data_IF_246027268925
#
_entry.id   IF_246027268925
#
_cell.length_a   1.000
_cell.length_b   1.000
_cell.length_c   1.000
_cell.angle_alpha   90.00
_cell.angle_beta   90.00
_cell.angle_gamma   90.00
#
_symmetry.space_group_name_H-M   'P 1'
#
loop_
_entity.id
_entity.type
_entity.pdbx_description
1 polymer ?
#
# COMPACT_ATOMS: atom_id res chain seq x y z
N UNK A 1 -0.64 10.47 13.39
CA UNK A 1 -1.91 10.87 13.85
C UNK A 1 -2.97 9.65 13.50
N UNK A 2 -4.02 9.61 14.27
CA UNK A 2 -4.95 8.71 14.44
C UNK A 2 -6.17 9.03 12.89
N UNK A 3 -6.66 7.80 12.51
CA UNK A 3 -7.78 7.85 11.50
C UNK A 3 -8.30 6.78 12.35
N UNK A 4 -9.84 6.87 12.18
CA UNK A 4 -10.58 6.41 12.27
C UNK A 4 -11.89 6.68 10.81
N UNK A 5 -12.35 5.34 10.25
CA UNK A 5 -12.84 5.78 9.46
C UNK A 5 -13.48 3.81 8.60
N UNK A 6 -14.11 4.13 7.52
CA UNK A 6 -14.35 2.85 6.78
C UNK A 6 -13.29 2.76 5.68
N UNK A 7 -12.66 1.78 5.42
CA UNK A 7 -11.54 1.27 4.15
C UNK A 7 -12.29 0.51 3.08
N UNK A 8 -11.41 0.66 2.13
CA UNK A 8 -12.07 -0.76 0.92
C UNK A 8 -10.48 -1.63 0.62
N UNK A 9 -10.41 -2.64 0.06
CA UNK A 9 -9.56 -3.65 -0.74
C UNK A 9 -10.43 -4.23 -1.64
N UNK A 10 -10.12 -4.67 -2.72
CA UNK A 10 -10.13 -5.52 -3.56
C UNK A 10 -9.14 -6.42 -3.81
N UNK A 11 -9.58 -7.50 -3.29
CA UNK A 11 -8.77 -8.77 -3.01
C UNK A 11 -8.69 -9.48 -4.47
N UNK A 12 -7.29 -10.35 -4.65
CA UNK A 12 -7.14 -11.63 -5.42
C UNK A 12 -8.30 -12.55 -4.63
N UNK A 13 -9.54 -13.16 -5.13
CA UNK A 13 -10.09 -14.67 -4.49
C UNK A 13 -9.41 -15.17 -4.10
N UNK A 14 -8.47 -15.88 -4.46
CA UNK A 14 -7.22 -16.94 -3.61
C UNK A 14 -6.46 -16.40 -2.51
N UNK A 15 -6.68 -15.04 -1.95
CA UNK A 15 -6.72 -14.27 -0.67
C UNK A 15 -7.90 -14.23 0.18
N UNK A 16 -8.81 -14.39 -0.53
CA UNK A 16 -10.25 -13.86 0.48
C UNK A 16 -10.40 -14.37 2.00
N UNK A 17 -9.54 -15.85 1.47
CA UNK A 17 -10.07 -16.19 3.03
C UNK A 17 -9.04 -15.87 4.64
N UNK A 18 -8.61 -15.34 4.10
CA UNK A 18 -7.46 -14.04 5.04
C UNK A 18 -7.11 -12.90 5.05
N UNK A 19 -8.81 -11.99 4.73
CA UNK A 19 -8.97 -10.81 4.42
C UNK A 19 -8.22 -9.71 5.29
N UNK A 20 -7.14 -9.67 6.06
CA UNK A 20 -6.10 -8.76 7.34
C UNK A 20 -5.38 -9.58 6.40
N UNK A 21 -4.70 -10.40 6.14
CA UNK A 21 -3.53 -10.61 6.08
C UNK A 21 -2.63 -9.78 4.60
N UNK A 22 -1.57 -9.44 4.92
CA UNK A 22 -0.28 -8.78 4.31
C UNK A 22 0.53 -9.60 3.75
N UNK A 23 0.37 -11.13 3.59
CA UNK A 23 1.25 -12.21 2.76
C UNK A 23 1.04 -12.08 1.85
N UNK A 24 0.35 -11.96 0.63
CA UNK A 24 0.41 -11.65 -0.81
C UNK A 24 1.30 -10.58 -1.72
N UNK A 25 1.35 -9.51 -0.52
CA UNK A 25 2.09 -8.36 -0.42
C UNK A 25 3.64 -8.36 -0.44
N UNK A 26 3.79 -9.26 0.69
CA UNK A 26 5.47 -9.81 0.76
C UNK A 26 6.07 -10.55 0.51
N UNK A 27 5.45 -11.19 -0.93
CA UNK A 27 5.85 -12.40 -1.71
C UNK A 27 6.84 -11.72 -2.91
N UNK A 28 6.58 -10.57 -3.05
CA UNK A 28 7.49 -9.70 -3.82
C UNK A 28 8.26 -8.64 -3.40
N UNK A 29 7.07 -7.70 -2.49
CA UNK A 29 7.38 -6.48 -2.39
C UNK A 29 5.93 -5.51 -3.12
N UNK A 30 5.68 -4.75 -2.68
CA UNK A 30 4.66 -3.72 -3.43
C UNK A 30 5.60 -1.99 -3.17
N UNK A 31 4.75 -1.16 -3.87
CA UNK A 31 5.39 0.27 -4.24
C UNK A 31 5.34 0.44 -2.47
N UNK A 32 5.02 0.46 -1.48
CA UNK A 32 5.30 0.74 -0.09
C UNK A 32 5.95 0.03 0.87
N UNK A 33 6.56 -1.46 0.63
CA UNK A 33 6.42 -2.46 1.54
C UNK A 33 7.54 -3.23 0.77
N UNK A 34 8.57 -3.47 1.35
CA UNK A 34 9.83 -4.85 1.14
C UNK A 34 9.42 -5.93 1.15
N UNK A 35 10.20 -6.73 -0.12
CA UNK A 35 9.63 -8.07 -0.17
C UNK A 35 10.03 -9.28 1.45
N UNK A 36 9.25 -9.24 1.85
CA UNK A 36 9.03 -10.15 2.89
C UNK A 36 8.38 -9.72 4.21
N UNK A 37 8.09 -8.28 3.62
CA UNK A 37 7.25 -7.64 4.41
C UNK A 37 5.55 -7.43 4.36
N UNK A 38 4.78 -8.28 5.35
CA UNK A 38 3.35 -7.95 5.01
C UNK A 38 2.88 -6.62 5.11
N UNK A 39 1.61 -6.37 3.89
CA UNK A 39 1.30 -4.86 3.87
C UNK A 39 -0.39 -4.97 3.79
N UNK A 40 -1.37 -4.46 4.27
CA UNK A 40 -2.73 -4.01 4.05
C UNK A 40 -2.28 -3.06 3.35
N UNK A 41 -2.71 -3.07 1.68
CA UNK A 41 -2.72 -1.97 0.94
C UNK A 41 -4.84 -1.16 1.21
N UNK A 42 -5.22 -0.83 1.51
CA UNK A 42 -6.78 0.17 1.23
C UNK A 42 -6.90 1.06 0.65
N UNK A 43 -7.75 1.31 0.38
CA UNK A 43 -8.42 2.89 -0.38
C UNK A 43 -9.53 3.54 0.53
N UNK A 44 -9.78 4.58 0.55
CA UNK A 44 -11.37 4.93 1.27
C UNK A 44 -12.10 5.30 0.18
N UNK A 45 -12.56 4.63 -0.49
CA UNK A 45 -13.32 4.42 -1.51
C UNK A 45 -13.60 2.96 -2.47
N UNK A 46 -14.58 2.71 -2.51
CA UNK A 46 -14.79 1.38 -3.55
C UNK A 46 -14.01 1.64 -5.14
N UNK A 47 -14.06 2.56 -5.83
CA UNK A 47 -13.83 3.26 -7.03
C UNK A 47 -12.29 3.37 -6.48
N UNK A 48 -11.72 3.52 -6.07
CA UNK A 48 -10.18 3.63 -5.79
C UNK A 48 -9.48 1.85 -5.70
N UNK A 49 -9.94 1.06 -4.88
CA UNK A 49 -10.37 0.26 -4.63
C UNK A 49 -9.64 -0.71 -5.59
N UNK A 50 -10.85 -0.73 -6.46
CA UNK A 50 -10.96 -1.64 -7.72
C UNK A 50 -9.56 -1.52 -8.83
N UNK A 51 -9.73 0.02 -9.24
CA UNK A 51 -8.82 0.87 -9.89
C UNK A 51 -7.06 0.58 -9.51
N UNK A 52 -6.92 0.52 -8.46
CA UNK A 52 -5.71 0.03 -7.69
C UNK A 52 -5.14 -1.47 -7.90
N UNK A 53 -6.60 -2.25 -7.58
CA UNK A 53 -6.26 -3.50 -7.55
C UNK A 53 -5.79 -4.14 -9.38
N UNK A 54 -6.51 -3.23 -10.63
CA UNK A 54 -5.94 -3.75 -11.82
C UNK A 54 -4.89 -2.53 -12.25
N UNK A 55 -3.78 -2.14 -11.21
CA UNK A 55 -3.00 -1.42 -11.75
C UNK A 55 -3.08 0.00 -12.52
N UNK A 56 -4.62 0.57 -12.66
CA UNK A 56 -4.91 1.55 -13.50
C UNK A 56 -5.57 0.99 -14.87
N UNK A 57 -5.38 -0.20 -15.06
CA UNK A 57 -5.60 -0.73 -16.44
C UNK A 57 -7.07 -1.09 -16.89
N UNK A 58 -8.10 -0.41 -17.62
CA UNK A 58 -9.41 -0.10 -17.82
C UNK A 58 -9.85 -0.89 -18.42
N UNK A 59 -8.40 -1.85 -19.22
CA UNK A 59 -9.62 -3.23 -19.85
C UNK A 59 -8.98 -4.49 -18.84
N UNK A 60 -8.70 -4.32 -18.05
CA UNK A 60 -8.13 -5.60 -16.99
C UNK A 60 -9.00 -5.35 -15.61
N UNK A 61 -9.76 -5.85 -15.84
CA UNK A 61 -10.47 -6.11 -14.02
C UNK A 61 -10.65 -7.89 -13.99
N UNK A 62 -9.60 -7.97 -13.52
CA UNK A 62 -9.64 -9.64 -12.89
C UNK A 62 -10.82 -9.87 -11.82
N UNK A 63 -11.40 -10.51 -11.74
CA UNK A 63 -12.12 -11.16 -10.86
C UNK A 63 -12.08 -10.76 -9.31
N UNK A 64 -12.57 -10.28 -8.50
CA UNK A 64 -12.10 -9.48 -7.22
C UNK A 64 -13.30 -9.90 -5.95
N UNK A 65 -12.96 -10.01 -4.80
CA UNK A 65 -13.46 -9.86 -3.59
C UNK A 65 -13.08 -8.42 -3.05
N UNK A 66 -14.69 -7.60 -3.15
CA UNK A 66 -14.41 -6.46 -2.14
C UNK A 66 -14.90 -6.70 -0.90
N UNK A 67 -13.93 -5.85 0.09
CA UNK A 67 -14.18 -6.31 1.39
C UNK A 67 -14.21 -4.76 1.75
N UNK A 68 -14.87 -4.42 2.79
CA UNK A 68 -14.84 -2.90 3.60
C UNK A 68 -14.19 -3.41 5.22
N UNK A 69 -13.16 -2.84 5.48
CA UNK A 69 -12.78 -2.70 7.33
C UNK A 69 -13.10 -1.44 7.69
N UNK A 70 -13.65 -1.63 9.07
CA UNK A 70 -13.62 -0.52 10.22
C UNK A 70 -12.16 -0.08 10.90
N UNK A 71 -11.49 0.62 10.34
CA UNK A 71 -10.08 0.84 11.08
C UNK A 71 -10.16 1.82 12.05
N UNK A 72 -9.50 1.78 12.77
CA UNK A 72 -8.84 2.58 14.02
C UNK A 72 -7.61 2.25 13.98
N UNK A 73 -6.91 3.35 14.21
CA UNK A 73 -4.82 3.20 13.64
C UNK A 73 -4.94 4.67 14.44
N UNK A 74 -4.33 4.43 15.41
CA UNK A 74 -3.55 5.44 16.28
C UNK A 74 -2.24 6.05 15.37
N UNK A 75 -1.71 5.08 14.63
CA UNK A 75 -0.56 5.59 14.49
C UNK A 75 0.18 5.91 13.13
N UNK A 76 -0.61 7.08 12.25
CA UNK A 76 -0.39 6.77 11.11
C UNK A 76 0.19 8.22 10.95
N UNK A 77 1.58 8.05 9.87
CA UNK A 77 2.16 8.81 9.19
C UNK A 77 1.21 9.58 8.29
N UNK A 78 0.87 10.88 7.92
CA UNK A 78 0.27 11.25 6.93
C UNK A 78 1.24 12.02 5.82
N UNK A 79 1.59 11.44 4.82
CA UNK A 79 2.57 11.22 3.81
C UNK A 79 1.64 12.21 2.82
N UNK A 80 0.32 12.68 3.14
CA UNK A 80 -0.47 13.47 2.09
C UNK A 80 -0.11 14.70 2.03
N UNK A 81 -0.06 15.29 2.74
CA UNK A 81 0.70 16.89 3.71
C UNK A 81 2.05 16.91 3.15
N UNK A 82 2.37 18.12 3.00
CA UNK A 82 4.08 18.91 2.61
C UNK A 82 4.03 18.25 3.84
N UNK A 83 3.74 18.79 5.21
CA UNK A 83 4.07 19.18 6.28
C UNK A 83 4.91 17.56 6.96
N UNK A 84 3.98 16.54 6.82
CA UNK A 84 3.80 15.00 7.14
C UNK A 84 5.53 14.54 6.57
N UNK A 85 5.37 15.02 5.24
CA UNK A 85 6.24 14.41 4.53
C UNK A 85 7.89 14.88 4.82
N UNK A 86 7.97 16.57 5.15
CA UNK A 86 9.17 16.90 5.57
C UNK A 86 9.34 16.49 7.20
N UNK A 87 8.69 16.10 7.81
CA UNK A 87 8.87 15.45 8.95
C UNK A 87 9.58 14.13 8.87
N UNK A 88 8.56 13.61 8.16
CA UNK A 88 9.45 11.50 7.65
C UNK A 88 10.47 11.70 7.16
N UNK A 89 10.98 13.23 6.31
CA UNK A 89 11.92 13.64 5.56
C UNK A 89 11.76 12.51 4.21
N UNK A 90 10.66 12.39 4.05
CA UNK A 90 9.87 11.61 2.37
C UNK A 90 9.45 12.67 1.36
N UNK A 91 10.15 12.12 0.27
CA UNK A 91 10.22 13.36 -1.01
C UNK A 91 8.76 12.95 -1.55
N UNK A 92 7.75 13.54 -2.32
CA UNK A 92 6.94 13.13 -3.48
C UNK A 92 7.88 12.52 -4.33
N UNK A 93 8.31 12.38 -4.38
CA UNK A 93 9.51 11.37 -5.89
C UNK A 93 9.94 10.25 -5.36
N UNK A 94 10.23 9.78 -4.13
CA UNK A 94 10.33 9.00 -3.25
C UNK A 94 9.17 7.95 -3.22
N UNK A 95 7.70 8.42 -3.68
CA UNK A 95 6.55 7.99 -3.65
C UNK A 95 5.89 7.45 -4.98
N UNK A 96 6.61 9.10 -5.87
CA UNK A 96 6.02 8.91 -7.61
C UNK A 96 7.22 7.67 -8.14
N UNK A 97 7.94 7.30 -7.35
CA UNK A 97 9.16 6.52 -7.84
C UNK A 97 8.50 5.15 -9.02
N UNK A 98 9.16 5.06 -9.90
CA UNK A 98 8.90 3.89 -10.88
C UNK A 98 8.99 2.44 -10.20
N UNK A 99 8.51 1.88 -9.57
CA UNK A 99 8.71 1.17 -8.47
C UNK A 99 8.90 -0.72 -9.19
N UNK A 100 7.80 -0.30 -9.77
CA UNK A 100 7.23 -1.70 -10.63
C UNK A 100 8.39 -2.18 -11.80
N UNK A 101 9.38 -1.51 -12.45
CA UNK A 101 10.64 -1.40 -12.95
C UNK A 101 11.58 -1.55 -12.50
N UNK A 102 11.55 -0.75 -11.41
CA UNK A 102 12.55 -0.97 -10.55
C UNK A 102 12.91 -2.73 -9.64
N UNK A 103 11.68 -3.38 -9.01
CA UNK A 103 11.75 -4.65 -8.74
C UNK A 103 11.77 -5.69 -9.94
N UNK A 104 11.29 -4.97 -11.26
CA UNK A 104 11.09 -6.04 -12.65
C UNK A 104 13.24 -6.12 -13.06
N UNK A 105 13.98 -4.78 -12.66
CA UNK A 105 15.15 -4.88 -13.11
C UNK A 105 16.00 -5.52 -11.71
N UNK A 106 15.08 -6.00 -10.89
CA UNK A 106 16.04 -6.77 -9.39
C UNK A 106 16.60 -5.41 -8.69
N UNK A 107 16.60 -4.24 -9.00
CA UNK A 107 16.72 -2.95 -7.71
C UNK A 107 15.66 -2.85 -6.61
N UNK A 108 16.22 -2.24 -5.85
CA UNK A 108 15.23 -1.58 -4.83
C UNK A 108 14.48 -0.13 -4.73
N UNK A 109 13.35 -0.38 -4.93
CA UNK A 109 12.16 1.16 -5.06
C UNK A 109 12.89 2.12 -4.09
N UNK A 110 12.77 2.80 -4.88
CA UNK A 110 13.09 4.11 -3.59
C UNK A 110 12.26 4.38 -2.44
N UNK A 111 10.74 4.09 -3.29
CA UNK A 111 9.46 4.15 -1.96
C UNK A 111 9.66 3.52 -0.92
N UNK A 112 11.09 2.21 -1.02
CA UNK A 112 11.29 1.42 0.01
C UNK A 112 12.48 2.05 1.22
N UNK A 113 12.68 3.00 0.95
CA UNK A 113 13.42 3.62 1.96
C UNK A 113 12.34 4.84 2.71
N UNK A 114 10.87 4.83 2.63
CA UNK A 114 10.22 5.25 2.88
C UNK A 114 9.68 4.10 4.52
N UNK A 115 9.57 3.01 4.00
CA UNK A 115 9.21 1.82 5.19
C UNK A 115 10.66 1.94 6.39
N UNK A 116 11.54 2.38 6.06
CA UNK A 116 12.98 1.67 6.74
C UNK A 116 13.01 3.17 7.96
N UNK A 117 12.30 4.08 6.99
CA UNK A 117 12.26 5.16 7.89
C UNK A 117 10.75 4.95 9.22
N UNK A 118 9.83 4.96 9.04
CA UNK A 118 8.79 4.76 8.93
C UNK A 118 8.09 3.32 10.04
N UNK A 119 9.51 2.52 9.87
CA UNK A 119 8.88 1.48 10.55
C UNK A 119 9.42 1.74 12.02
N UNK A 120 8.62 0.78 13.04
CA UNK A 120 8.93 1.16 14.31
C UNK A 120 10.45 0.43 14.73
N UNK A 121 11.47 1.58 15.12
CA UNK A 121 12.60 1.02 15.89
C UNK A 121 12.54 0.09 16.88
N UNK A 122 12.33 -0.91 16.99
CA UNK A 122 12.16 -2.08 18.05
C UNK A 122 13.39 -1.48 19.40
#
# INVERSE_FOLDING_TARGET
>A
MRFVGTCYRAHDPRWAFKPTSGDGAAIRGARFNPKGVPALYLALTVMTAVKEANQGFAHRIDPCVLCSYEVDCGDITDLTTEQGRGESSVTFEDMACAWATALSGGERPASWFIYDRLRPQG
#
